data_IF_094433862664
#
_entry.id   IF_094433862664
#
_cell.length_a   1.000
_cell.length_b   1.000
_cell.length_c   1.000
_cell.angle_alpha   90.00
_cell.angle_beta   90.00
_cell.angle_gamma   90.00
#
_symmetry.space_group_name_H-M   'P 1'
#
loop_
_entity.id
_entity.type
_entity.pdbx_description
1 polymer ?
#
# COMPACT_ATOMS: atom_id res chain seq x y z
N UNK A 1 2.81 -11.47 -22.31
CA UNK A 1 1.88 -10.69 -21.95
C UNK A 1 1.30 -10.71 -20.50
N UNK A 2 0.90 -9.76 -20.01
CA UNK A 2 0.58 -10.11 -18.74
C UNK A 2 -1.08 -10.63 -19.01
N UNK A 3 -1.50 -11.86 -17.75
CA UNK A 3 -2.89 -11.82 -17.40
C UNK A 3 -3.29 -11.09 -17.12
N UNK A 4 -4.66 -10.60 -18.00
CA UNK A 4 -5.62 -9.68 -17.12
C UNK A 4 -7.39 -9.98 -17.75
N UNK A 5 -7.59 -9.98 -15.88
CA UNK A 5 -9.19 -10.25 -15.98
C UNK A 5 -9.39 -9.51 -14.86
N UNK A 6 -10.94 -9.18 -15.30
CA UNK A 6 -11.54 -7.70 -14.99
C UNK A 6 -12.97 -8.42 -14.15
N UNK A 7 -13.18 -7.87 -12.89
CA UNK A 7 -13.96 -8.47 -12.04
C UNK A 7 -14.71 -7.45 -11.85
N UNK A 8 -16.56 -7.51 -12.51
CA UNK A 8 -17.34 -5.93 -12.01
C UNK A 8 -17.81 -6.05 -10.30
N UNK A 9 -17.59 -5.80 -9.16
CA UNK A 9 -18.13 -5.40 -8.03
C UNK A 9 -19.33 -4.55 -8.55
N UNK A 10 -20.47 -4.69 -7.66
CA UNK A 10 -21.58 -3.81 -8.20
C UNK A 10 -22.09 -3.75 -6.67
N UNK A 11 -21.86 -2.15 -6.72
CA UNK A 11 -22.25 -1.55 -5.41
C UNK A 11 -21.12 -1.72 -4.22
N UNK A 12 -19.94 -1.85 -4.55
CA UNK A 12 -18.84 -1.71 -3.57
C UNK A 12 -18.66 -1.11 -2.39
N UNK A 13 -18.73 -1.57 -1.40
CA UNK A 13 -18.20 -1.44 -0.01
C UNK A 13 -17.22 -0.31 -0.01
N UNK A 14 -17.24 1.24 -0.36
CA UNK A 14 -15.76 2.11 -0.59
C UNK A 14 -15.51 2.12 1.04
N UNK A 15 -14.31 1.89 0.82
CA UNK A 15 -13.15 2.27 1.80
C UNK A 15 -12.62 3.73 1.85
N UNK A 16 -12.87 4.10 3.48
CA UNK A 16 -12.35 5.37 3.73
C UNK A 16 -11.87 5.23 5.07
N UNK A 17 -11.47 6.58 6.03
CA UNK A 17 -10.70 6.44 7.21
C UNK A 17 -11.50 6.21 8.22
N UNK A 18 -13.25 6.31 7.93
CA UNK A 18 -14.19 6.17 8.91
C UNK A 18 -14.66 4.58 8.71
N UNK A 19 -14.62 4.10 7.42
CA UNK A 19 -15.05 2.89 7.33
C UNK A 19 -14.07 2.26 5.96
N UNK A 20 -12.84 1.94 7.08
CA UNK A 20 -11.82 1.56 6.71
C UNK A 20 -12.19 -0.10 5.96
N UNK A 21 -13.19 -0.58 5.24
CA UNK A 21 -13.71 -1.84 4.80
C UNK A 21 -12.84 -2.38 3.53
N UNK A 22 -11.64 -3.32 3.70
CA UNK A 22 -10.95 -4.10 2.70
C UNK A 22 -11.38 -5.50 2.42
N UNK A 23 -11.91 -5.44 1.28
CA UNK A 23 -11.53 -6.77 0.20
C UNK A 23 -10.46 -7.71 -0.28
N UNK A 24 -10.62 -8.72 0.01
CA UNK A 24 -9.11 -9.80 -0.28
C UNK A 24 -9.22 -10.44 -1.55
N UNK A 25 -8.15 -10.29 -2.63
CA UNK A 25 -8.27 -11.01 -3.90
C UNK A 25 -6.90 -11.89 -3.56
N UNK A 26 -7.54 -13.22 -3.53
CA UNK A 26 -6.86 -14.40 -3.77
C UNK A 26 -6.80 -15.29 -4.80
N UNK A 27 -5.11 -14.92 -5.48
CA UNK A 27 -5.18 -15.29 -6.85
C UNK A 27 -4.16 -16.94 -6.48
N UNK A 28 -4.60 -17.78 -7.47
CA UNK A 28 -4.06 -19.34 -7.26
C UNK A 28 -3.74 -19.96 -8.78
N UNK A 29 -2.28 -20.44 -8.58
CA UNK A 29 -2.18 -21.18 -9.50
C UNK A 29 -2.59 -22.20 -9.31
N UNK A 30 -2.64 -23.23 -10.00
CA UNK A 30 -2.60 -24.09 -10.61
C UNK A 30 -2.01 -25.38 -11.54
N UNK A 31 -1.45 -25.95 -12.03
CA UNK A 31 -0.71 -27.34 -12.89
C UNK A 31 -1.72 -28.09 -12.96
N UNK A 32 -2.25 -28.50 -14.35
CA UNK A 32 -3.04 -29.63 -14.52
C UNK A 32 -2.17 -30.66 -15.02
N UNK A 33 -0.77 -31.51 -14.39
CA UNK A 33 -0.54 -32.12 -14.90
C UNK A 33 0.54 -32.93 -13.56
N UNK A 34 0.53 -34.01 -13.44
CA UNK A 34 1.83 -34.80 -12.45
C UNK A 34 3.06 -34.78 -13.33
N UNK A 35 4.15 -34.38 -13.01
CA UNK A 35 5.30 -34.88 -13.51
C UNK A 35 5.96 -36.33 -12.92
N UNK A 36 5.62 -37.68 -13.73
CA UNK A 36 6.08 -38.69 -13.45
C UNK A 36 7.24 -38.93 -13.71
N UNK A 37 8.26 -39.62 -13.64
CA UNK A 37 9.90 -39.32 -14.15
C UNK A 37 10.00 -40.35 -15.15
N UNK A 38 9.18 -40.89 -16.08
CA UNK A 38 9.22 -41.36 -17.65
C UNK A 38 8.18 -40.67 -18.39
N UNK A 39 7.76 -39.70 -18.78
CA UNK A 39 6.62 -39.25 -19.41
C UNK A 39 5.07 -39.19 -19.36
N UNK A 40 4.72 -38.23 -20.37
CA UNK A 40 3.23 -37.78 -20.31
C UNK A 40 1.99 -38.56 -20.80
N UNK A 41 1.70 -39.28 -19.84
CA UNK A 41 0.35 -39.95 -19.47
C UNK A 41 -0.87 -39.99 -18.32
N UNK A 42 -2.43 -39.48 -19.25
CA UNK A 42 -3.43 -39.50 -18.56
C UNK A 42 -3.66 -40.75 -17.88
N UNK A 43 -3.79 -40.89 -16.80
CA UNK A 43 -4.33 -41.82 -16.13
C UNK A 43 -5.09 -41.39 -14.93
N UNK A 44 -6.01 -41.86 -14.96
CA UNK A 44 -7.29 -41.72 -13.56
C UNK A 44 -6.74 -41.28 -12.36
N UNK A 45 -6.57 -39.97 -11.63
CA UNK A 45 -5.94 -39.32 -10.73
C UNK A 45 -7.33 -38.31 -9.73
N UNK A 46 -7.58 -38.74 -8.48
CA UNK A 46 -8.84 -38.35 -8.28
C UNK A 46 -8.67 -36.38 -8.24
N UNK A 47 -9.67 -36.06 -8.45
CA UNK A 47 -10.15 -34.77 -8.36
C UNK A 47 -9.28 -33.78 -7.16
N UNK A 48 -7.76 -33.59 -7.10
CA UNK A 48 -6.95 -32.74 -6.07
C UNK A 48 -6.86 -31.23 -7.21
N UNK A 49 -7.30 -30.09 -6.84
CA UNK A 49 -7.11 -28.70 -6.85
C UNK A 49 -5.61 -28.29 -6.23
N UNK A 50 -4.66 -28.68 -6.46
CA UNK A 50 -3.48 -28.93 -5.47
C UNK A 50 -3.00 -27.30 -6.71
N UNK A 51 -3.32 -26.28 -5.41
CA UNK A 51 -3.11 -24.96 -5.90
C UNK A 51 -1.50 -25.15 -5.87
N UNK A 52 -0.44 -24.73 -6.27
CA UNK A 52 0.84 -24.81 -6.54
C UNK A 52 1.75 -23.65 -5.49
N UNK A 53 0.74 -22.10 -5.96
CA UNK A 53 0.89 -21.36 -5.25
C UNK A 53 -0.64 -20.14 -4.98
N UNK A 54 -0.43 -19.26 -3.91
CA UNK A 54 -1.69 -18.83 -3.76
C UNK A 54 -0.99 -17.30 -3.05
N UNK A 55 -1.36 -16.07 -3.88
CA UNK A 55 -1.44 -15.14 -2.95
C UNK A 55 -2.82 -14.36 -2.31
N UNK A 56 -2.30 -14.14 -1.69
CA UNK A 56 -4.13 -13.33 -0.83
C UNK A 56 -3.20 -11.78 -1.39
N UNK A 57 -4.14 -10.76 -1.30
CA UNK A 57 -3.53 -9.14 -1.94
C UNK A 57 -4.85 -8.46 -1.07
N UNK A 58 -5.05 -7.78 0.18
CA UNK A 58 -5.93 -6.43 0.40
C UNK A 58 -5.75 -5.42 -0.17
N UNK A 59 -7.42 -5.22 -0.67
CA UNK A 59 -7.34 -3.93 -1.11
C UNK A 59 -9.02 -3.19 -1.00
N UNK A 60 -8.78 -2.19 -1.01
CA UNK A 60 -10.37 -1.06 -0.80
C UNK A 60 -10.77 -0.32 -1.81
N UNK A 61 -11.97 -0.09 -2.20
CA UNK A 61 -12.82 0.47 -3.01
C UNK A 61 -13.11 1.79 -2.51
N UNK A 62 -11.70 3.02 -3.30
CA UNK A 62 -11.95 4.19 -3.13
C UNK A 62 -11.81 5.64 -4.26
N UNK A 63 -12.48 6.52 -4.91
CA UNK A 63 -12.33 7.41 -4.90
C UNK A 63 -11.75 8.59 -4.51
N UNK A 64 -10.14 8.71 -5.02
CA UNK A 64 -9.73 10.46 -4.51
C UNK A 64 -9.40 11.08 -6.00
N UNK A 65 -9.67 12.54 -5.03
CA UNK A 65 -9.42 13.31 -6.47
C UNK A 65 -9.44 14.96 -5.71
N UNK A 66 -8.11 15.67 -6.20
CA UNK A 66 -8.43 17.05 -6.59
C UNK A 66 -9.35 17.82 -7.03
N UNK A 67 -10.37 18.49 -6.53
CA UNK A 67 -11.32 19.50 -7.74
C UNK A 67 -11.35 20.77 -7.13
N UNK A 68 -10.64 21.92 -7.84
CA UNK A 68 -10.70 22.84 -7.36
C UNK A 68 -9.69 23.17 -6.42
N UNK A 69 -9.47 23.44 -5.31
CA UNK A 69 -9.02 23.62 -3.83
C UNK A 69 -9.16 22.61 -3.07
N UNK A 70 -10.28 21.43 -3.39
CA UNK A 70 -10.69 20.49 -2.26
C UNK A 70 -9.86 19.29 -2.83
N UNK A 71 -9.70 18.86 -1.53
CA UNK A 71 -10.14 17.34 -2.05
C UNK A 71 -11.09 16.48 -1.81
N UNK A 72 -11.45 15.47 -2.83
CA UNK A 72 -13.16 14.65 -2.46
C UNK A 72 -12.35 13.63 -1.89
N UNK A 73 -12.85 12.55 -0.87
CA UNK A 73 -13.31 11.26 -1.10
C UNK A 73 -14.37 10.79 -1.70
N UNK A 74 -14.42 9.81 -2.53
CA UNK A 74 -16.03 8.81 -2.55
C UNK A 74 -17.00 9.78 -3.43
N UNK A 75 -16.61 10.99 -3.78
CA UNK A 75 -17.45 12.14 -4.33
C UNK A 75 -17.39 12.79 -3.48
N UNK A 76 -17.50 12.86 -1.97
CA UNK A 76 -17.82 14.03 -1.25
C UNK A 76 -16.04 14.79 -0.61
N UNK A 77 -16.25 15.82 -0.45
CA UNK A 77 -15.35 16.79 0.19
C UNK A 77 -14.83 16.46 1.10
N UNK A 78 -13.66 16.27 1.47
CA UNK A 78 -12.69 15.04 2.05
C UNK A 78 -11.81 16.28 3.05
N UNK A 79 -11.14 16.64 4.17
CA UNK A 79 -10.21 17.13 4.55
C UNK A 79 -9.34 16.43 5.62
N UNK A 80 -8.15 16.63 4.96
CA UNK A 80 -7.09 15.82 5.47
C UNK A 80 -6.66 16.71 7.08
N UNK A 81 -6.50 16.10 8.08
CA UNK A 81 -6.40 16.31 8.99
C UNK A 81 -4.61 15.52 9.53
N UNK A 82 -3.55 16.31 9.67
CA UNK A 82 -2.30 15.40 9.78
C UNK A 82 -1.18 16.08 10.48
N UNK A 83 -0.35 14.91 10.37
CA UNK A 83 0.85 16.10 10.30
C UNK A 83 2.28 15.09 9.31
N UNK A 84 3.37 15.29 9.56
CA UNK A 84 4.29 14.13 9.40
C UNK A 84 5.06 13.10 10.15
N UNK A 85 5.37 12.46 9.02
CA UNK A 85 6.46 10.95 10.27
C UNK A 85 7.84 11.15 9.50
N UNK A 86 8.32 11.84 9.67
CA UNK A 86 10.08 11.84 9.54
C UNK A 86 10.66 10.51 9.71
N UNK A 87 10.42 8.99 9.19
CA UNK A 87 10.90 8.17 10.22
C UNK A 87 12.37 8.10 9.64
N UNK A 88 12.98 8.26 8.76
CA UNK A 88 14.42 8.36 8.87
C UNK A 88 15.32 9.24 10.10
N UNK A 89 14.40 9.74 9.92
CA UNK A 89 15.18 11.05 11.42
C UNK A 89 14.96 10.41 12.99
N UNK A 90 13.55 9.60 12.81
CA UNK A 90 13.36 9.01 13.84
C UNK A 90 14.33 7.72 13.92
N UNK A 91 14.56 7.05 13.29
CA UNK A 91 16.10 6.22 13.16
C UNK A 91 17.10 6.53 13.55
N UNK A 92 17.26 8.09 13.80
CA UNK A 92 18.63 8.22 14.42
C UNK A 92 18.47 8.48 15.69
N UNK A 93 17.58 8.18 16.43
CA UNK A 93 17.73 8.17 17.70
C UNK A 93 17.85 7.50 18.29
N UNK A 94 18.81 6.70 18.97
CA UNK A 94 19.48 5.81 19.80
C UNK A 94 18.03 4.91 20.49
N UNK A 95 17.10 5.80 21.58
CA UNK A 95 16.46 5.59 22.02
C UNK A 95 15.51 4.90 21.93
N UNK A 96 15.34 5.10 20.10
CA UNK A 96 14.42 4.65 19.52
C UNK A 96 14.38 2.49 19.49
N UNK A 97 15.48 1.83 19.68
CA UNK A 97 15.80 0.66 19.82
C UNK A 97 14.71 -0.59 18.85
N UNK A 98 13.91 -1.26 18.93
CA UNK A 98 13.20 -1.75 18.21
C UNK A 98 11.61 -1.37 17.86
N UNK A 99 11.53 -0.20 18.39
CA UNK A 99 10.17 0.06 18.91
C UNK A 99 9.38 0.70 16.99
N UNK A 100 10.17 0.87 16.18
CA UNK A 100 9.87 0.89 14.31
C UNK A 100 9.12 -0.63 14.00
N UNK A 101 9.58 -1.51 14.80
CA UNK A 101 9.33 -2.56 13.78
C UNK A 101 8.31 -3.56 15.07
N UNK A 102 7.98 -2.84 16.35
CA UNK A 102 6.83 -3.39 17.36
C UNK A 102 5.42 -2.97 16.63
N UNK A 103 4.96 -3.48 15.91
CA UNK A 103 3.74 -4.00 14.94
C UNK A 103 2.37 -2.64 16.48
N UNK A 104 2.68 -3.59 17.61
CA UNK A 104 1.22 -2.60 18.68
C UNK A 104 2.04 -1.37 18.75
N UNK A 105 3.25 -1.02 19.11
CA UNK A 105 4.15 0.31 19.46
C UNK A 105 3.17 0.97 18.38
N UNK A 106 3.91 0.37 17.11
CA UNK A 106 3.66 1.28 15.80
C UNK A 106 1.52 1.92 16.00
N UNK A 107 1.51 0.86 15.95
CA UNK A 107 -0.64 0.97 15.96
C UNK A 107 -0.58 1.94 16.83
N UNK A 108 -0.26 2.16 18.07
CA UNK A 108 -0.43 2.90 19.39
C UNK A 108 -0.24 4.59 18.70
N UNK A 109 1.16 4.83 18.03
CA UNK A 109 1.42 5.94 17.68
C UNK A 109 1.05 6.09 16.51
N UNK A 110 0.53 5.75 15.41
CA UNK A 110 -0.02 6.20 14.16
C UNK A 110 -1.10 5.79 13.87
N UNK A 111 -1.87 5.18 14.52
CA UNK A 111 -3.37 5.02 14.37
C UNK A 111 -4.26 5.41 15.91
N UNK A 112 -3.81 4.83 17.12
CA UNK A 112 -4.88 5.13 18.20
C UNK A 112 -4.30 6.76 18.57
N UNK A 113 -3.12 7.14 18.93
CA UNK A 113 -2.95 8.45 19.25
C UNK A 113 -3.69 9.45 18.49
N UNK A 114 -3.13 9.29 16.97
CA UNK A 114 -3.62 10.61 15.91
C UNK A 114 -5.06 10.63 15.82
N UNK A 115 -5.47 9.05 15.80
CA UNK A 115 -7.91 9.14 15.84
C UNK A 115 -7.93 9.88 17.41
N UNK A 116 -7.54 9.35 17.92
CA UNK A 116 -7.46 10.04 19.34
C UNK A 116 -7.42 12.19 19.22
N UNK A 117 -7.30 12.48 18.39
CA UNK A 117 -6.39 14.07 17.83
C UNK A 117 -7.78 14.27 16.94
N UNK A 118 -8.35 13.41 16.54
CA UNK A 118 -9.21 13.46 15.31
C UNK A 118 -8.18 13.60 14.27
N UNK A 119 -7.15 13.32 14.00
CA UNK A 119 -6.24 13.52 12.42
C UNK A 119 -6.77 11.78 12.01
N UNK A 120 -7.06 12.18 10.15
CA UNK A 120 -7.07 11.01 9.59
C UNK A 120 -5.80 10.79 8.51
N UNK A 121 -4.92 11.55 8.63
CA UNK A 121 -3.84 10.74 8.17
C UNK A 121 -2.43 12.00 8.17
N UNK A 122 -1.43 11.19 7.59
CA UNK A 122 -0.28 11.60 7.75
C UNK A 122 0.72 12.09 6.05
N UNK A 123 1.34 12.24 5.94
CA UNK A 123 2.45 12.88 4.93
C UNK A 123 3.85 11.67 5.76
N UNK A 124 3.98 11.12 4.81
CA UNK A 124 5.57 9.84 5.37
C UNK A 124 6.42 10.57 4.65
N UNK A 125 7.19 11.37 5.22
CA UNK A 125 7.84 12.46 5.05
C UNK A 125 9.06 11.99 4.25
N UNK A 126 9.60 11.99 2.92
CA UNK A 126 11.14 11.98 2.64
C UNK A 126 11.38 10.14 3.18
N UNK A 127 10.44 9.36 3.22
CA UNK A 127 11.00 8.18 3.60
C UNK A 127 10.10 7.01 3.31
N UNK A 128 10.23 5.91 2.99
CA UNK A 128 9.32 4.90 2.56
C UNK A 128 9.37 4.11 4.30
N UNK A 129 8.32 3.60 4.76
CA UNK A 129 7.88 2.76 5.87
C UNK A 129 8.38 1.32 5.29
N UNK A 130 7.89 0.64 6.61
CA UNK A 130 7.57 -0.95 6.65
C UNK A 130 6.58 -0.93 6.16
N UNK A 131 6.14 -2.70 4.96
CA UNK A 131 4.79 -2.54 4.97
C UNK A 131 3.66 -2.54 5.80
N UNK A 132 3.65 -3.25 6.67
CA UNK A 132 3.04 -3.47 7.75
C UNK A 132 2.32 -2.24 8.08
N UNK A 133 3.06 -0.45 8.39
CA UNK A 133 2.37 0.80 8.55
C UNK A 133 1.78 0.84 7.65
N UNK A 134 1.74 0.47 5.85
CA UNK A 134 0.98 0.65 5.39
C UNK A 134 -0.40 -0.24 5.55
N UNK A 135 -0.43 -1.68 6.04
CA UNK A 135 -1.17 -2.57 6.36
C UNK A 135 -2.00 -1.58 7.32
N UNK A 136 -1.42 -1.48 8.53
CA UNK A 136 -2.52 -0.84 9.42
C UNK A 136 -3.24 1.03 9.32
N UNK A 137 -2.56 1.13 8.13
CA UNK A 137 -3.16 2.61 7.64
C UNK A 137 -4.51 2.30 6.86
N UNK A 138 -4.53 0.69 6.18
CA UNK A 138 -5.48 0.41 5.37
C UNK A 138 -6.45 -0.09 6.21
N UNK A 139 -6.06 -1.27 7.14
CA UNK A 139 -6.54 -1.75 8.35
C UNK A 139 -8.03 -0.91 9.40
N UNK A 140 -6.89 0.14 9.58
CA UNK A 140 -7.46 1.10 10.82
C UNK A 140 -7.98 2.49 10.37
N UNK A 141 -7.76 2.84 8.70
CA UNK A 141 -8.15 3.76 7.66
C UNK A 141 -7.62 5.17 8.36
N UNK A 142 -6.18 5.35 7.86
CA UNK A 142 -5.55 6.80 7.60
C UNK A 142 -5.40 7.30 6.01
N UNK A 143 -5.31 8.45 5.67
CA UNK A 143 -4.69 8.72 4.37
C UNK A 143 -3.04 8.67 4.49
N UNK A 144 -2.67 8.75 3.18
CA UNK A 144 -1.65 8.70 3.37
C UNK A 144 -0.99 9.36 2.32
N UNK A 145 -0.12 10.45 2.58
CA UNK A 145 0.78 11.20 1.49
C UNK A 145 2.06 10.19 1.33
N UNK A 146 2.54 9.15 0.30
CA UNK A 146 3.45 8.58 0.61
C UNK A 146 4.81 9.35 -0.03
N UNK A 147 5.92 9.83 -0.11
CA UNK A 147 6.79 10.25 -0.57
C UNK A 147 7.88 9.79 -0.45
N UNK A 148 8.64 9.74 -2.03
CA UNK A 148 9.72 9.38 -2.55
C UNK A 148 10.98 9.83 -1.82
N UNK A 149 12.08 9.02 -0.98
CA UNK A 149 13.18 9.31 -0.04
C UNK A 149 14.16 10.48 -1.17
N UNK A 150 13.71 11.57 -1.51
CA UNK A 150 15.01 12.69 -2.42
C UNK A 150 14.37 13.99 -1.73
N UNK A 151 15.51 14.29 -2.01
CA UNK A 151 15.76 15.50 -1.33
C UNK A 151 17.28 16.39 -1.73
N UNK A 152 16.96 17.48 -2.52
CA UNK A 152 18.22 18.32 -2.72
C UNK A 152 19.43 17.41 -4.21
N UNK A 153 19.43 16.25 -3.58
CA UNK A 153 20.69 15.54 -4.38
C UNK A 153 19.67 14.70 -5.43
N UNK A 154 20.27 14.58 -6.90
CA UNK A 154 19.69 13.77 -7.75
C UNK A 154 20.64 12.81 -8.09
N UNK A 155 19.87 11.27 -8.10
CA UNK A 155 20.91 10.14 -8.80
C UNK A 155 20.45 10.35 -10.40
N UNK A 156 20.84 9.17 -10.84
CA UNK A 156 20.26 8.82 -12.35
C UNK A 156 19.14 8.54 -12.58
N UNK A 157 18.52 10.08 -13.82
CA UNK A 157 17.60 9.53 -14.17
C UNK A 157 16.80 8.18 -14.39
N UNK A 158 17.29 7.51 -15.44
CA UNK A 158 16.90 5.89 -15.48
C UNK A 158 16.75 4.92 -14.09
N UNK A 159 17.59 5.03 -13.43
CA UNK A 159 17.91 4.32 -11.67
C UNK A 159 16.23 5.05 -10.91
N UNK A 160 15.93 6.27 -11.24
CA UNK A 160 15.13 7.08 -10.31
C UNK A 160 14.05 6.59 -11.26
N UNK A 161 13.53 6.57 -12.40
CA UNK A 161 12.54 6.24 -12.81
C UNK A 161 11.83 4.67 -12.57
N UNK A 162 13.02 3.70 -12.67
CA UNK A 162 12.92 2.30 -12.69
C UNK A 162 12.21 2.14 -10.91
N UNK A 163 13.31 2.66 -10.10
CA UNK A 163 13.38 2.88 -8.39
C UNK A 163 12.01 3.25 -8.01
N UNK A 164 11.68 3.97 -8.63
CA UNK A 164 9.99 5.14 -8.04
C UNK A 164 8.87 4.42 -9.22
N UNK A 165 9.05 3.75 -10.07
CA UNK A 165 8.07 2.81 -10.68
C UNK A 165 7.68 1.44 -10.01
N UNK A 166 8.37 0.63 -9.28
CA UNK A 166 8.80 -0.37 -8.67
C UNK A 166 8.12 -0.15 -7.41
N UNK A 167 8.48 1.05 -6.70
CA UNK A 167 7.64 1.75 -5.30
C UNK A 167 6.05 1.72 -6.01
N UNK A 168 5.53 2.24 -6.56
CA UNK A 168 4.26 2.40 -6.67
C UNK A 168 3.67 0.91 -7.32
N UNK A 169 4.34 0.32 -7.73
CA UNK A 169 3.94 -1.22 -8.22
C UNK A 169 3.86 -1.90 -6.76
N UNK A 170 4.27 -2.07 -6.14
CA UNK A 170 4.82 -2.74 -4.79
C UNK A 170 3.51 -2.24 -3.64
N UNK A 171 3.23 -0.67 -3.88
CA UNK A 171 2.60 -0.37 -3.02
C UNK A 171 1.34 0.02 -3.29
N UNK A 172 0.97 -0.03 -4.61
CA UNK A 172 0.04 0.76 -5.56
C UNK A 172 -1.74 0.10 -4.97
N UNK A 173 -1.12 -1.13 -4.35
CA UNK A 173 -2.79 -1.50 -3.85
C UNK A 173 -3.16 -0.96 -2.42
N UNK A 174 -2.23 -0.41 -1.72
CA UNK A 174 -2.34 0.20 -0.69
C UNK A 174 -3.61 1.54 -0.76
N UNK A 175 -4.80 0.89 -0.22
CA UNK A 175 -6.14 2.29 -0.71
C UNK A 175 -5.71 3.48 0.05
N UNK A 176 -5.34 3.16 1.57
CA UNK A 176 -4.61 4.52 2.35
C UNK A 176 -3.77 5.61 1.51
N UNK A 177 -3.02 5.26 0.67
CA UNK A 177 -2.20 6.21 -0.28
C UNK A 177 -2.75 6.67 -1.43
N UNK A 178 -2.72 8.02 -0.91
CA UNK A 178 -3.81 8.64 -2.16
C UNK A 178 -2.84 9.95 -2.72
N UNK A 179 -2.17 10.45 -2.33
CA UNK A 179 -0.94 11.11 -3.35
C UNK A 179 0.55 10.51 -3.16
N UNK A 180 0.95 10.26 -4.02
CA UNK A 180 2.40 10.02 -4.51
C UNK A 180 2.90 11.07 -5.10
N UNK A 181 4.33 11.27 -4.07
CA UNK A 181 5.23 12.35 -3.89
C UNK A 181 6.08 12.32 -4.30
N UNK A 182 6.74 13.16 -5.74
CA UNK A 182 8.22 12.07 -6.31
C UNK A 182 9.05 12.86 -5.64
N UNK A 183 9.29 14.29 -4.83
CA UNK A 183 10.79 14.97 -4.23
C UNK A 183 10.11 16.18 -2.96
N UNK A 184 10.74 16.34 -2.23
CA UNK A 184 10.91 17.59 -1.60
C UNK A 184 11.96 18.28 -1.73
N UNK A 185 11.42 19.67 -1.59
CA UNK A 185 12.01 20.98 -2.11
C UNK A 185 13.35 20.85 -3.26
N UNK A 186 13.04 19.95 -4.09
CA UNK A 186 13.75 19.89 -4.67
C UNK A 186 13.92 21.11 -6.41
N UNK A 187 15.31 21.38 -6.24
CA UNK A 187 15.14 22.61 -7.45
C UNK A 187 14.96 21.83 -9.36
N UNK A 188 14.16 22.75 -9.46
CA UNK A 188 13.99 21.80 -11.16
C UNK A 188 15.54 22.35 -11.80
N UNK A 189 16.02 21.93 -12.31
CA UNK A 189 17.21 21.82 -13.57
C UNK A 189 16.94 22.40 -14.54
#
# INVERSE_FOLDING_TARGET
MPLELVLNIKDPHQWSPEDPFLYEAVVTASADYTAGWWGIGKKDIPEYNVSSDMLPVPFGMRDFKAVGRFFHLNGEMYKMMGSNITLFRFFEDPDRKGLPWDREWVKKMFIDIPKSLRWNGFRMCIGIAPKFWYDLADEYGLILQNEWPMWQVRGWNEQMDKEYTDWIWQDGSHPSIVIWDAMNESKSS
#
